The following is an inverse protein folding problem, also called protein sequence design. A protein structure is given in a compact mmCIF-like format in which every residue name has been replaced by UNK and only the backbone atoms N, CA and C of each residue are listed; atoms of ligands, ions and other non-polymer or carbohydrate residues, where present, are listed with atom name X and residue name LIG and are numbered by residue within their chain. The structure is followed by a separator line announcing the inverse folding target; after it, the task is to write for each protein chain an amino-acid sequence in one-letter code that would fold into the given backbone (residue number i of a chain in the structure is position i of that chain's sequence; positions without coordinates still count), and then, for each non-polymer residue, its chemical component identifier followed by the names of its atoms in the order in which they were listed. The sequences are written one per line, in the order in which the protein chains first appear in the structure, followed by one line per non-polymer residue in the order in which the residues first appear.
data_IF_058138028948
#
_entry.id   IF_058138028948
#
_cell.length_a   1.000
_cell.length_b   1.000
_cell.length_c   1.000
_cell.angle_alpha   90.00
_cell.angle_beta   90.00
_cell.angle_gamma   90.00
#
_symmetry.space_group_name_H-M   'P 1'
#
loop_
_entity.id
_entity.type
_entity.pdbx_description
1 polymer ?
#
# COMPACT_ATOMS: atom_id res chain seq x y z
N UNK A 1 -13.94 0.70 0.06
CA UNK A 1 -13.58 2.44 0.36
C UNK A 1 -13.96 3.75 -0.90
N UNK A 2 -14.47 4.63 -0.37
CA UNK A 2 -14.45 5.34 -1.51
C UNK A 2 -13.06 6.44 -2.05
N UNK A 3 -12.78 6.32 -3.79
CA UNK A 3 -11.70 6.96 -3.84
C UNK A 3 -11.00 7.78 -3.21
N UNK A 4 -11.87 9.06 -3.16
CA UNK A 4 -11.29 9.98 -2.53
C UNK A 4 -11.39 10.18 -1.19
N UNK A 5 -11.88 9.23 -0.20
CA UNK A 5 -11.68 8.78 0.93
C UNK A 5 -10.38 8.43 1.22
N UNK A 6 -10.05 7.33 0.05
CA UNK A 6 -8.91 6.75 0.06
C UNK A 6 -7.64 7.90 -0.15
N UNK A 7 -7.60 8.82 -1.24
CA UNK A 7 -6.57 9.60 -1.74
C UNK A 7 -6.41 10.37 -0.27
N UNK A 8 -7.32 11.03 0.15
CA UNK A 8 -7.12 11.37 1.64
C UNK A 8 -5.85 10.94 2.33
N UNK A 9 -6.92 10.00 2.48
CA UNK A 9 -5.88 9.09 3.73
C UNK A 9 -4.69 8.86 3.57
N UNK A 10 -4.19 7.98 2.06
CA UNK A 10 -3.12 7.65 1.60
C UNK A 10 -2.27 9.21 2.05
N UNK A 11 -2.57 10.43 1.56
CA UNK A 11 -1.74 11.82 1.57
C UNK A 11 -1.44 12.03 3.18
N UNK A 12 -2.68 11.82 4.12
CA UNK A 12 -2.19 12.31 5.48
C UNK A 12 -0.96 11.52 5.84
N UNK A 13 -1.39 9.91 5.23
CA UNK A 13 -0.24 9.08 6.04
C UNK A 13 0.99 9.26 5.43
N UNK A 14 1.00 9.76 4.34
CA UNK A 14 2.29 9.75 3.90
C UNK A 14 3.10 11.55 4.33
N UNK A 15 2.30 12.36 4.65
CA UNK A 15 2.41 14.18 5.23
C UNK A 15 3.13 13.35 6.62
N UNK A 16 2.54 12.36 6.94
CA UNK A 16 2.76 12.10 8.63
C UNK A 16 4.21 11.42 8.81
N UNK A 17 4.43 10.28 7.74
CA UNK A 17 6.14 9.95 7.78
C UNK A 17 7.01 11.10 6.85
N UNK A 18 6.60 11.84 6.40
CA UNK A 18 7.48 12.83 5.80
C UNK A 18 7.66 12.54 4.21
N UNK A 19 7.12 11.59 3.79
CA UNK A 19 7.09 11.38 2.33
C UNK A 19 6.94 12.33 1.51
N UNK A 20 5.78 13.00 1.81
CA UNK A 20 5.27 14.09 0.95
C UNK A 20 6.39 15.31 1.06
N UNK A 21 7.29 15.76 2.08
CA UNK A 21 8.43 16.62 2.19
C UNK A 21 9.33 15.95 1.33
N UNK A 22 9.70 14.50 0.82
CA UNK A 22 10.72 14.20 -0.09
C UNK A 22 10.14 13.96 -1.21
N UNK A 23 8.64 14.57 -1.74
CA UNK A 23 8.68 14.62 -2.56
C UNK A 23 7.91 13.12 -3.65
N UNK A 24 7.37 12.60 -2.54
CA UNK A 24 6.82 11.68 -3.14
C UNK A 24 5.19 11.41 -3.67
N UNK A 25 4.81 10.75 -4.14
CA UNK A 25 3.15 11.09 -4.69
C UNK A 25 2.62 10.18 -4.38
N UNK A 26 1.15 9.86 -4.45
CA UNK A 26 0.29 9.30 -4.17
C UNK A 26 -1.10 9.64 -5.69
N UNK A 27 -0.95 8.12 -6.33
CA UNK A 27 -1.90 8.01 -7.34
C UNK A 27 -2.77 6.46 -7.54
N UNK A 28 -3.97 6.64 -8.33
CA UNK A 28 -4.16 5.30 -8.14
C UNK A 28 -4.16 4.77 -9.81
N UNK A 29 -3.98 3.13 -9.52
CA UNK A 29 -3.45 2.37 -11.14
C UNK A 29 -4.10 1.91 -11.48
N UNK A 30 -4.55 0.90 -12.50
CA UNK A 30 -5.57 0.08 -13.16
C UNK A 30 -5.42 -1.59 -12.89
N UNK A 31 -4.49 -1.37 -12.17
CA UNK A 31 -4.07 -3.26 -11.77
C UNK A 31 -5.36 -3.86 -10.88
N UNK A 32 -5.34 -5.23 -11.14
CA UNK A 32 -6.72 -5.87 -10.57
C UNK A 32 -6.57 -6.97 -10.04
N UNK A 33 -4.50 -7.04 -9.82
CA UNK A 33 -4.15 -8.40 -8.96
C UNK A 33 -3.21 -8.01 -7.82
N UNK A 34 -2.70 -6.59 -7.87
CA UNK A 34 -1.88 -5.73 -7.31
C UNK A 34 -2.84 -4.75 -6.56
N UNK A 35 -2.59 -5.03 -5.01
CA UNK A 35 -3.41 -4.01 -4.09
C UNK A 35 -2.51 -2.63 -4.27
N UNK A 36 -1.33 -2.58 -3.83
CA UNK A 36 -0.62 -1.33 -4.44
C UNK A 36 0.79 -1.65 -5.07
N UNK A 37 1.62 -0.19 -5.03
CA UNK A 37 2.33 -0.62 -5.52
C UNK A 37 3.62 0.83 -4.68
N UNK A 38 4.87 0.29 -4.97
CA UNK A 38 5.69 1.52 -4.22
C UNK A 38 7.00 1.42 -5.09
N UNK A 39 6.85 2.73 -5.63
CA UNK A 39 7.85 3.00 -7.44
C UNK A 39 9.13 3.98 -6.84
N UNK A 40 10.12 3.33 -6.44
CA UNK A 40 11.35 3.90 -6.27
C UNK A 40 11.90 5.32 -6.75
N UNK A 41 11.65 4.37 -7.99
CA UNK A 41 12.36 5.69 -8.98
C UNK A 41 11.88 6.27 -9.20
N UNK A 42 11.02 6.68 -9.22
CA UNK A 42 9.42 7.84 -9.50
C UNK A 42 9.41 8.47 -8.39
N UNK A 43 9.42 8.09 -6.81
CA UNK A 43 8.99 8.50 -5.56
C UNK A 43 6.93 8.30 -5.61
N UNK A 44 6.93 7.25 -6.23
CA UNK A 44 5.58 7.35 -6.20
C UNK A 44 4.58 6.04 -5.40
N UNK A 45 3.58 6.53 -5.05
CA UNK A 45 2.72 5.08 -3.72
C UNK A 45 1.44 5.21 -4.75
N UNK A 46 1.05 3.81 -5.49
CA UNK A 46 -0.50 3.45 -5.88
C UNK A 46 -0.91 2.61 -5.56
N UNK A 47 -2.40 2.70 -5.48
CA UNK A 47 -2.97 1.90 -5.42
C UNK A 47 -4.39 1.37 -6.28
N UNK A 48 -4.56 0.29 -6.64
CA UNK A 48 -5.55 -0.53 -7.47
C UNK A 48 -6.79 0.60 -7.17
N UNK A 49 -7.22 1.18 -8.29
CA UNK A 49 -8.77 1.84 -7.89
C UNK A 49 -9.75 0.24 -7.73
N UNK A 50 -9.66 -0.98 -8.19
CA UNK A 50 -10.73 -1.67 -8.35
C UNK A 50 -10.60 -2.28 -7.23
N UNK A 51 -9.72 -2.65 -6.62
CA UNK A 51 -9.03 -3.13 -5.27
C UNK A 51 -9.98 -2.33 -4.22
N UNK A 52 -9.46 -0.97 -4.09
CA UNK A 52 -9.79 0.05 -3.50
C UNK A 52 -11.19 0.09 -3.11
N UNK A 53 -12.48 0.02 -4.14
CA UNK A 53 -13.73 0.36 -4.31
C UNK A 53 -14.11 -1.25 -3.42
N UNK A 54 -13.88 -2.22 -3.59
CA UNK A 54 -14.19 -3.39 -3.03
C UNK A 54 -13.91 -3.62 -1.46
N UNK A 55 -12.91 -3.11 -0.91
CA UNK A 55 -12.32 -3.09 0.02
C UNK A 55 -12.63 -2.60 1.35
N UNK A 56 -12.29 -2.90 2.47
CA UNK A 56 -12.95 -1.77 3.56
C UNK A 56 -11.58 -1.15 3.88
N UNK A 57 -12.15 -0.14 4.60
CA UNK A 57 -11.23 1.18 5.18
C UNK A 57 -9.76 0.81 6.01
N UNK A 58 -10.01 -0.43 6.49
CA UNK A 58 -9.47 -1.28 7.56
C UNK A 58 -8.35 -1.91 6.25
N UNK A 59 -8.69 -2.64 5.49
CA UNK A 59 -8.02 -2.81 4.57
C UNK A 59 -7.03 -2.12 3.51
N UNK A 60 -7.44 -0.98 3.12
CA UNK A 60 -6.78 0.06 2.33
C UNK A 60 -6.02 0.77 2.99
N UNK A 61 -6.00 0.80 4.53
CA UNK A 61 -5.31 1.54 5.60
C UNK A 61 -3.90 0.41 5.03
N UNK A 62 -4.07 -0.51 5.89
CA UNK A 62 -3.05 -1.35 5.87
C UNK A 62 -1.98 -1.32 4.83
N UNK A 63 -2.58 -1.28 3.54
CA UNK A 63 -2.19 -1.65 1.92
C UNK A 63 -1.26 -0.12 2.15
N UNK A 64 -1.90 1.08 2.10
CA UNK A 64 -1.07 2.18 2.29
C UNK A 64 0.40 2.01 3.00
N UNK A 65 -0.04 1.58 4.54
CA UNK A 65 1.04 1.33 5.42
C UNK A 65 2.11 0.70 4.97
N UNK A 66 1.88 -0.53 4.16
CA UNK A 66 2.66 -1.48 3.22
C UNK A 66 3.78 -0.95 2.76
N UNK A 67 3.10 -0.24 1.55
CA UNK A 67 3.70 0.93 0.67
C UNK A 67 4.41 1.96 1.69
N UNK A 68 3.80 2.20 1.88
CA UNK A 68 4.90 3.57 3.17
C UNK A 68 5.83 2.74 3.78
N UNK A 69 5.60 1.85 4.13
CA UNK A 69 6.85 1.10 5.00
C UNK A 69 8.07 0.80 4.24
N UNK A 70 7.97 0.25 2.60
CA UNK A 70 8.96 0.22 1.61
C UNK A 70 9.67 1.11 1.16
N UNK A 71 8.63 2.53 1.12
CA UNK A 71 9.33 3.74 0.64
C UNK A 71 10.03 4.40 1.79
N UNK A 72 9.98 4.12 3.28
CA UNK A 72 10.66 4.41 3.88
C UNK A 72 12.26 3.39 4.41
N UNK A 73 12.13 2.61 3.85
CA UNK A 73 13.46 1.57 4.06
C UNK A 73 14.08 1.74 2.82
N UNK A 74 13.63 1.95 1.91
CA UNK A 74 14.10 2.41 0.23
C UNK A 74 13.92 1.06 -0.82
N UNK A 75 14.67 0.98 -1.56
CA UNK A 75 14.64 0.31 -2.68
C UNK A 75 15.69 -1.35 -1.98
N UNK A 76 15.63 -2.41 -2.41
CA UNK A 76 16.83 -3.41 -2.44
C UNK A 76 16.25 -4.58 -1.17
N UNK A 77 14.99 -3.65 -0.68
CA UNK A 77 14.52 -4.47 0.62
C UNK A 77 13.77 -5.87 0.54
N UNK A 78 12.87 -5.11 -0.23
CA UNK A 78 11.67 -6.25 -0.62
C UNK A 78 11.11 -6.73 0.71
N UNK A 79 10.64 -7.51 1.22
CA UNK A 79 9.94 -8.25 2.44
C UNK A 79 10.41 -8.77 3.45
N UNK A 80 11.66 -8.06 3.38
CA UNK A 80 12.67 -8.25 4.79
C UNK A 80 12.46 -8.38 5.88
N UNK A 81 13.46 -8.29 6.73
CA UNK A 81 13.06 -8.19 8.15
C UNK A 81 12.80 -6.59 8.45
N UNK A 82 13.67 -5.71 7.87
CA UNK A 82 14.03 -4.28 8.06
C UNK A 82 12.76 -3.86 7.16
N UNK A 83 11.93 -4.18 6.23
CA UNK A 83 10.96 -3.63 5.83
C UNK A 83 9.39 -4.46 6.89
N UNK A 84 9.89 -5.56 7.07
CA UNK A 84 8.44 -5.81 8.50
C UNK A 84 8.57 -5.53 9.33
N UNK A 85 9.79 -4.91 9.93
CA UNK A 85 10.03 -4.24 11.24
C UNK A 85 9.60 -2.29 11.25
N UNK A 86 9.85 -2.36 9.85
CA UNK A 86 9.14 -0.63 10.12
C UNK A 86 7.87 -0.70 9.44
N UNK A 87 7.53 -1.68 8.85
CA UNK A 87 5.45 -2.51 8.89
C UNK A 87 4.90 -2.02 9.97
N UNK A 88 5.47 -2.98 11.31
CA UNK A 88 4.57 -3.32 12.63
C UNK A 88 4.82 -1.85 13.07
N UNK A 89 6.32 -1.18 13.08
CA UNK A 89 6.33 0.23 13.85
C UNK A 89 5.10 1.11 13.37
N UNK A 90 4.71 0.62 11.87
CA UNK A 90 3.96 2.20 11.57
C UNK A 90 2.48 1.62 11.32
N UNK A 91 2.20 0.69 12.23
CA UNK A 91 1.01 0.30 12.26
C UNK A 91 0.79 -0.44 11.00
N UNK A 92 1.28 -1.14 10.34
CA UNK A 92 0.92 -2.26 9.60
C UNK A 92 0.91 -3.73 9.76
N UNK A 93 -0.10 -4.66 9.41
CA UNK A 93 0.15 -6.34 9.59
C UNK A 93 1.68 -6.46 9.75
N UNK A 94 2.14 -6.50 8.79
CA UNK A 94 3.57 -7.13 8.44
C UNK A 94 3.33 -7.83 7.47
N UNK A 95 2.46 -8.72 7.36
CA UNK A 95 2.48 -9.39 5.97
C UNK A 95 2.66 -9.27 4.75
N UNK A 96 3.42 -10.35 4.16
CA UNK A 96 4.18 -10.40 2.78
C UNK A 96 3.51 -9.87 1.69
N UNK A 97 2.00 -10.55 2.21
CA UNK A 97 1.49 -10.53 0.58
C UNK A 97 -0.13 -10.53 1.43
N UNK A 98 -1.13 -9.96 0.82
CA UNK A 98 -2.75 -9.94 0.88
C UNK A 98 -3.14 -11.68 0.65
N UNK A 99 -3.86 -11.69 1.26
CA UNK A 99 -4.64 -12.89 1.77
C UNK A 99 -6.13 -12.76 0.85
N UNK A 100 -6.46 -14.05 0.59
CA UNK A 100 -7.97 -13.96 -0.10
C UNK A 100 -8.65 -13.87 1.45
N UNK A 101 -8.32 -14.05 2.25
CA UNK A 101 -9.38 -14.06 3.71
C UNK A 101 -9.45 -12.49 4.13
N UNK A 102 -8.17 -11.89 3.53
CA UNK A 102 -8.42 -10.61 3.87
C UNK A 102 -8.37 -9.31 2.97
N UNK A 103 -8.38 -9.94 1.97
CA UNK A 103 -8.60 -8.79 1.03
C UNK A 103 -9.56 -9.78 -0.26
N UNK A 104 -10.71 -8.43 -0.53
CA UNK A 104 -11.52 -9.38 -1.58
C UNK A 104 -10.96 -8.86 -2.58
N UNK A 105 -11.26 -9.69 -3.93
CA UNK A 105 -10.51 -9.08 -4.95
C UNK A 105 -11.40 -9.20 -6.54
N UNK A 106 -11.43 -8.49 -7.82
CA UNK A 106 -12.21 -8.76 -8.45
C UNK A 106 -12.34 -10.41 -8.92
N UNK A 107 -11.16 -11.09 -8.98
CA UNK A 107 -11.16 -12.21 -9.30
C UNK A 107 -10.54 -13.51 -7.80
N UNK A 108 -11.64 -13.99 -7.77
CA UNK A 108 -11.75 -14.67 -6.36
C UNK A 108 -10.70 -15.53 -6.16
N UNK A 109 -9.94 -16.52 -7.62
CA UNK A 109 -8.88 -17.31 -6.68
C UNK A 109 -7.77 -16.95 -6.36
N UNK A 110 -7.65 -15.15 -6.62
CA UNK A 110 -5.52 -15.12 -6.58
C UNK A 110 -5.92 -13.97 -5.23
N UNK A 111 -4.89 -13.82 -4.34
CA UNK A 111 -4.39 -13.01 -3.88
C UNK A 111 -3.40 -12.32 -4.55
N UNK A 112 -3.31 -10.74 -3.75
CA UNK A 112 -2.64 -9.59 -4.50
C UNK A 112 -1.00 -9.79 -4.28
N UNK A 113 -0.69 -9.70 -5.45
CA UNK A 113 0.79 -10.07 -5.50
C UNK A 113 1.53 -8.86 -4.73
N UNK A 114 2.69 -9.21 -3.94
CA UNK A 114 3.77 -8.27 -2.97
C UNK A 114 4.78 -7.76 -4.24
N UNK A 115 4.35 -6.54 -3.99
CA UNK A 115 5.54 -5.66 -4.58
C UNK A 115 7.38 -5.88 -3.92
#
# INVERSE_FOLDING_TARGET
MDLNKAQELAKILMSKHDLTSKGWRFEFDNAKRRFGCCNHRYRKISLSKALVLINSEARVKNTILHEIAHALVGGGHGHDWVWRSKALEIGCDGKRCYTSENTVTPESKYVAVCN
#
